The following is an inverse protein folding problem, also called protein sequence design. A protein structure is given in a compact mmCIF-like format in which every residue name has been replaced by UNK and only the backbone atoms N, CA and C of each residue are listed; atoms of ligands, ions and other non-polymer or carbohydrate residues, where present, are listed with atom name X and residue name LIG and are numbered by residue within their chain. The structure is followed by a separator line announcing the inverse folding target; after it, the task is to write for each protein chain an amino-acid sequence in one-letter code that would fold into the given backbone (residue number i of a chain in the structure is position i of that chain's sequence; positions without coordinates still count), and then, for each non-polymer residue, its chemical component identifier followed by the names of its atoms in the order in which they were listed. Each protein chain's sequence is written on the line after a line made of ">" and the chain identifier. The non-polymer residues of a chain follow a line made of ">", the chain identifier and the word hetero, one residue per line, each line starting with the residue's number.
data_IF_631911710085
#
_entry.id   IF_631911710085
#
_cell.length_a   1.000
_cell.length_b   1.000
_cell.length_c   1.000
_cell.angle_alpha   90.00
_cell.angle_beta   90.00
_cell.angle_gamma   90.00
#
_symmetry.space_group_name_H-M   'P 1'
#
loop_
_entity.id
_entity.type
_entity.pdbx_description
1 polymer ?
#
# COMPACT_ATOMS: atom_id res chain seq x y z
N UNK A 1 3.83 13.54 -15.44
CA UNK A 1 5.49 13.02 -14.52
C UNK A 1 5.07 12.09 -13.67
N UNK A 2 4.35 11.93 -12.89
CA UNK A 2 4.17 10.60 -12.49
C UNK A 2 4.11 9.03 -13.32
N UNK A 3 3.40 9.02 -14.44
CA UNK A 3 3.74 8.26 -15.90
C UNK A 3 5.14 7.75 -15.70
N UNK A 4 5.89 8.80 -16.07
CA UNK A 4 7.19 8.66 -16.42
C UNK A 4 7.98 7.97 -15.11
N UNK A 5 7.97 8.36 -14.11
CA UNK A 5 8.40 7.70 -12.80
C UNK A 5 8.00 5.88 -13.00
N UNK A 6 6.61 5.31 -13.30
CA UNK A 6 6.33 4.47 -12.98
C UNK A 6 6.94 3.69 -14.19
N UNK A 7 7.14 4.52 -14.98
CA UNK A 7 7.92 3.60 -15.90
C UNK A 7 9.10 3.52 -15.95
N UNK A 8 9.73 4.33 -15.17
CA UNK A 8 11.73 4.25 -15.31
C UNK A 8 11.90 3.39 -14.00
N UNK A 9 10.80 3.30 -12.90
CA UNK A 9 10.88 2.48 -11.99
C UNK A 9 10.74 1.22 -12.39
N UNK A 10 9.57 0.68 -13.45
CA UNK A 10 9.69 -0.92 -13.54
C UNK A 10 10.74 -1.08 -14.76
N UNK A 11 11.71 -0.53 -15.70
CA UNK A 11 12.68 -0.45 -16.19
C UNK A 11 13.93 -0.35 -16.10
N UNK A 12 13.42 -0.40 -14.54
CA UNK A 12 14.87 -0.56 -13.42
C UNK A 12 16.07 0.19 -13.56
N UNK A 13 15.19 1.34 -12.91
CA UNK A 13 15.92 2.49 -12.67
C UNK A 13 16.00 2.69 -11.21
N UNK A 14 17.32 2.73 -10.58
CA UNK A 14 17.67 2.67 -8.83
C UNK A 14 16.89 3.73 -8.13
N UNK A 15 15.94 3.59 -7.37
CA UNK A 15 15.06 4.72 -6.29
C UNK A 15 16.01 5.86 -5.71
N UNK A 16 17.52 5.39 -5.60
CA UNK A 16 18.19 6.20 -4.69
C UNK A 16 18.70 7.33 -5.77
N UNK A 17 18.67 6.84 -7.46
CA UNK A 17 19.16 7.88 -8.46
C UNK A 17 17.83 8.67 -8.58
N UNK A 18 16.91 8.62 -8.22
CA UNK A 18 15.53 9.55 -8.06
C UNK A 18 15.32 10.74 -7.21
N UNK A 19 15.46 10.17 -6.00
CA UNK A 19 15.91 10.93 -5.05
C UNK A 19 17.00 11.73 -5.02
N UNK A 20 17.67 11.28 -5.32
CA UNK A 20 19.06 12.14 -5.43
C UNK A 20 18.97 13.69 -6.56
N UNK A 21 18.18 13.44 -7.65
CA UNK A 21 17.97 14.25 -8.54
C UNK A 21 16.73 14.78 -8.61
N UNK A 22 15.69 14.46 -7.48
CA UNK A 22 14.27 14.97 -7.69
C UNK A 22 14.51 15.93 -6.16
N UNK A 23 14.73 15.96 -4.92
CA UNK A 23 14.69 16.55 -3.74
C UNK A 23 15.41 17.84 -4.56
N UNK A 24 14.61 18.50 -3.32
CA UNK A 24 15.31 19.85 -3.58
C UNK A 24 14.92 20.66 -5.02
N UNK A 25 14.36 20.08 -5.67
CA UNK A 25 13.75 20.80 -6.79
C UNK A 25 12.19 21.58 -6.50
N UNK A 26 12.46 22.87 -7.14
CA UNK A 26 11.51 23.83 -7.26
C UNK A 26 10.41 23.72 -8.32
N UNK A 27 9.32 23.16 -7.47
CA UNK A 27 7.75 23.92 -8.35
C UNK A 27 6.58 23.97 -7.71
N UNK A 28 6.24 25.07 -7.97
CA UNK A 28 4.90 25.52 -7.12
C UNK A 28 3.92 24.05 -7.78
N UNK A 29 2.86 24.01 -6.30
CA UNK A 29 2.72 24.66 -4.72
C UNK A 29 3.61 24.02 -4.13
N UNK A 30 4.50 24.92 -3.35
CA UNK A 30 5.52 24.99 -2.32
C UNK A 30 4.69 25.34 -0.83
N UNK A 31 4.65 24.41 0.14
CA UNK A 31 3.96 24.96 1.46
C UNK A 31 4.23 24.09 2.48
N UNK A 32 3.23 24.05 3.97
CA UNK A 32 3.54 23.11 4.61
C UNK A 32 2.64 21.70 4.36
N UNK A 33 3.49 21.05 4.74
CA UNK A 33 3.10 19.80 4.68
C UNK A 33 2.34 19.51 5.95
N UNK A 34 0.81 18.72 5.50
CA UNK A 34 -0.14 18.16 6.88
C UNK A 34 0.13 16.96 6.85
N UNK A 35 0.10 16.88 8.46
CA UNK A 35 -0.49 14.99 8.73
C UNK A 35 0.78 13.89 8.37
N UNK A 36 1.79 14.92 7.90
CA UNK A 36 3.56 14.04 8.25
C UNK A 36 4.04 14.38 9.60
N UNK A 37 4.96 13.48 10.13
CA UNK A 37 5.79 13.85 11.23
C UNK A 37 7.31 14.40 11.55
N UNK A 38 7.79 13.59 9.72
CA UNK A 38 9.24 14.03 9.62
C UNK A 38 9.58 15.17 8.91
N UNK A 39 8.42 15.51 7.36
CA UNK A 39 9.02 16.67 6.72
C UNK A 39 7.21 17.42 7.02
N UNK A 40 7.94 18.44 7.55
CA UNK A 40 6.75 19.44 7.96
C UNK A 40 7.07 20.60 6.31
N UNK A 41 8.04 20.65 5.82
CA UNK A 41 7.67 21.83 4.43
C UNK A 41 8.49 21.18 3.77
N UNK A 42 7.34 21.36 2.68
CA UNK A 42 7.97 21.05 1.00
C UNK A 42 8.38 22.32 -0.03
N UNK A 43 9.18 21.79 -1.30
CA UNK A 43 9.58 23.28 -1.84
C UNK A 43 8.91 22.40 -3.05
N UNK A 44 8.00 21.55 -3.43
CA UNK A 44 7.22 21.07 -4.29
C UNK A 44 6.88 19.50 -3.78
N UNK A 45 5.58 19.68 -4.48
CA UNK A 45 4.76 17.94 -4.40
C UNK A 45 6.41 16.69 -5.28
N UNK A 46 7.16 16.83 -5.62
CA UNK A 46 7.98 16.00 -5.91
C UNK A 46 8.80 15.90 -5.30
N UNK A 47 9.40 17.19 -4.88
CA UNK A 47 10.44 16.96 -3.01
C UNK A 47 9.65 16.65 -2.00
N UNK A 48 8.53 16.66 -1.91
CA UNK A 48 8.01 15.80 -0.99
C UNK A 48 7.58 14.33 -0.85
N UNK A 49 6.79 14.05 -2.52
CA UNK A 49 7.61 12.29 -2.83
C UNK A 49 8.33 11.39 -2.06
N UNK A 50 9.95 12.17 -3.13
CA UNK A 50 10.49 11.73 -2.98
C UNK A 50 11.74 11.56 -1.79
N UNK A 51 11.12 12.63 -0.93
CA UNK A 51 11.59 12.58 0.39
C UNK A 51 11.16 11.68 1.53
N UNK A 52 9.93 11.62 1.53
CA UNK A 52 9.17 10.67 2.33
C UNK A 52 9.73 8.97 1.63
N UNK A 53 9.48 8.82 0.06
CA UNK A 53 9.87 7.44 -0.20
C UNK A 53 11.41 7.18 0.55
N UNK A 54 12.42 8.31 0.23
CA UNK A 54 13.63 8.19 0.65
C UNK A 54 13.73 7.91 2.23
N UNK A 55 13.16 8.79 3.24
CA UNK A 55 13.10 8.41 4.52
C UNK A 55 12.26 6.80 5.22
N UNK A 56 10.83 6.71 4.24
CA UNK A 56 10.14 5.27 4.30
C UNK A 56 10.74 3.99 4.00
N UNK A 57 11.30 4.38 2.57
CA UNK A 57 11.80 3.09 2.07
C UNK A 57 13.71 2.40 2.14
N UNK A 58 14.26 3.75 2.05
CA UNK A 58 15.68 3.79 1.77
C UNK A 58 16.53 4.24 3.47
N UNK A 59 15.36 4.37 4.67
CA UNK A 59 15.79 5.09 6.14
C UNK A 59 16.78 5.90 6.15
N UNK A 60 16.93 6.83 4.80
CA UNK A 60 17.49 7.81 4.62
C UNK A 60 16.99 9.17 5.52
N UNK A 61 17.19 8.93 6.71
CA UNK A 61 16.70 10.29 7.94
C UNK A 61 17.73 11.41 7.44
N UNK A 62 18.69 12.11 6.84
CA UNK A 62 19.43 12.92 6.34
C UNK A 62 18.35 14.37 5.61
N UNK A 63 17.37 13.32 4.67
CA UNK A 63 16.58 14.24 4.39
C UNK A 63 15.44 14.62 5.18
N UNK A 64 15.10 13.60 6.48
CA UNK A 64 13.87 14.42 7.19
C UNK A 64 14.39 15.91 7.96
N UNK A 65 12.97 16.32 8.29
CA UNK A 65 13.41 17.85 9.22
C UNK A 65 13.36 17.43 11.00
N UNK A 66 12.68 16.26 11.02
CA UNK A 66 12.76 15.74 12.54
C UNK A 66 12.90 14.29 12.00
N UNK A 67 14.10 14.40 12.95
CA UNK A 67 14.62 12.59 13.12
C UNK A 67 13.80 11.80 13.71
N UNK A 68 13.17 10.66 13.67
CA UNK A 68 12.18 9.85 13.96
C UNK A 68 12.54 9.50 15.80
N UNK A 69 13.90 9.73 16.08
CA UNK A 69 14.24 9.38 17.38
C UNK A 69 14.06 10.58 18.39
N UNK A 70 13.82 11.81 18.02
CA UNK A 70 13.39 13.12 18.49
C UNK A 70 11.84 12.98 18.56
N UNK A 71 11.09 12.43 18.00
CA UNK A 71 9.47 11.94 18.59
C UNK A 71 9.10 10.90 19.44
N UNK A 72 10.87 10.13 19.57
CA UNK A 72 10.49 9.28 21.15
C UNK A 72 10.24 10.04 22.34
N UNK A 73 9.12 9.76 23.61
CA UNK A 73 9.21 10.32 24.42
C UNK A 73 10.28 10.51 25.54
N UNK A 74 11.30 10.18 24.97
CA UNK A 74 12.41 10.03 25.87
C UNK A 74 13.57 11.25 25.31
N UNK A 75 13.65 11.75 24.21
CA UNK A 75 13.87 12.87 23.75
C UNK A 75 14.18 14.18 23.78
N UNK A 76 13.54 14.16 24.37
CA UNK A 76 13.35 15.86 25.73
C UNK A 76 13.62 15.09 26.94
N UNK A 77 14.72 15.65 27.54
CA UNK A 77 16.02 15.23 28.43
C UNK A 77 15.47 13.83 29.43
N UNK A 78 16.03 12.76 29.48
CA UNK A 78 15.60 12.02 31.03
C UNK A 78 16.64 13.19 32.06
N UNK A 79 15.17 13.70 32.48
CA UNK A 79 15.06 14.47 34.06
C UNK A 79 15.83 13.71 35.08
N UNK A 80 16.88 14.51 35.34
CA UNK A 80 17.82 13.84 36.41
C UNK A 80 17.19 13.34 37.47
N UNK A 81 17.08 12.08 37.77
CA UNK A 81 16.44 11.45 39.06
C UNK A 81 15.17 10.72 38.99
N UNK A 82 14.61 10.78 37.94
CA UNK A 82 13.60 10.01 37.49
C UNK A 82 13.32 8.84 36.67
N UNK A 83 14.54 7.40 36.62
CA UNK A 83 14.42 6.29 35.79
C UNK A 83 13.97 5.03 36.85
N UNK A 84 12.89 4.78 37.60
CA UNK A 84 12.84 3.90 38.25
C UNK A 84 11.65 2.91 37.32
N UNK A 85 11.99 2.81 36.11
CA UNK A 85 11.08 1.86 35.21
C UNK A 85 12.40 0.99 35.09
N UNK A 86 11.98 -0.68 34.93
CA UNK A 86 13.34 -1.54 34.30
C UNK A 86 12.77 -1.39 33.29
N UNK A 87 13.76 -1.54 32.28
CA UNK A 87 14.57 -1.73 31.10
C UNK A 87 13.47 -2.53 30.52
N UNK A 88 12.62 -2.56 29.45
CA UNK A 88 12.80 -3.53 28.27
C UNK A 88 12.15 -4.88 28.70
N UNK A 89 10.91 -5.20 28.41
CA UNK A 89 10.19 -6.06 29.15
C UNK A 89 10.42 -6.90 27.40
N UNK A 90 11.26 -8.49 27.79
CA UNK A 90 11.48 -9.49 26.86
C UNK A 90 10.23 -9.55 25.36
N UNK A 91 9.11 -9.31 26.18
CA UNK A 91 7.69 -9.61 25.18
C UNK A 91 7.79 -8.70 23.99
N UNK A 92 8.28 -7.08 24.04
CA UNK A 92 8.26 -6.95 22.93
C UNK A 92 8.94 -7.03 22.14
N UNK A 93 10.19 -7.18 22.03
CA UNK A 93 11.32 -7.60 21.47
C UNK A 93 10.80 -9.09 20.79
N UNK A 94 9.96 -10.59 20.87
CA UNK A 94 9.59 -11.54 20.24
C UNK A 94 8.24 -10.87 19.12
N UNK A 95 7.42 -9.19 19.57
CA UNK A 95 6.76 -9.20 18.99
C UNK A 95 7.04 -8.37 17.68
N UNK A 96 8.07 -7.57 17.84
CA UNK A 96 9.05 -6.78 16.54
C UNK A 96 9.55 -7.68 15.51
N UNK A 97 10.05 -9.07 15.96
CA UNK A 97 10.69 -10.27 15.09
C UNK A 97 9.73 -10.57 14.12
N UNK A 98 8.26 -10.90 14.77
CA UNK A 98 6.65 -11.38 14.08
C UNK A 98 6.67 -10.54 13.30
N UNK A 99 6.07 -9.31 13.36
CA UNK A 99 5.32 -7.90 12.93
C UNK A 99 6.18 -7.24 12.23
N UNK A 100 6.21 -7.14 10.58
CA UNK A 100 6.41 -5.64 9.42
C UNK A 100 6.63 -4.57 10.10
N UNK A 101 7.72 -4.32 10.04
CA UNK A 101 8.26 -2.45 10.67
C UNK A 101 7.43 -1.58 10.00
N UNK A 102 6.43 -1.73 9.32
CA UNK A 102 5.48 -0.73 8.82
C UNK A 102 5.03 -0.01 9.36
N UNK A 103 5.58 1.65 9.02
CA UNK A 103 4.94 2.46 10.10
C UNK A 103 3.42 2.48 10.08
N UNK A 104 2.63 2.36 10.82
CA UNK A 104 1.11 2.28 11.05
C UNK A 104 0.98 3.34 11.40
N UNK A 105 0.07 4.07 10.36
CA UNK A 105 -0.39 5.88 10.16
C UNK A 105 -1.44 5.48 11.40
N UNK A 106 -1.10 5.71 12.56
CA UNK A 106 -2.78 5.18 13.08
C UNK A 106 -2.46 5.33 14.68
N UNK A 107 -2.76 6.64 15.86
CA UNK A 107 -2.32 6.36 17.28
C UNK A 107 -3.02 5.03 17.85
N UNK A 108 -2.35 4.17 17.55
CA UNK A 108 -2.78 2.69 19.09
C UNK A 108 -1.78 2.86 19.74
N UNK A 109 -1.67 3.35 20.82
CA UNK A 109 -1.29 3.20 21.78
C UNK A 109 -2.43 2.93 22.75
N UNK A 110 -1.87 1.41 22.56
CA UNK A 110 -2.57 0.59 23.58
C UNK A 110 -1.69 0.90 25.21
N UNK A 111 -2.30 2.09 25.92
CA UNK A 111 -2.45 1.60 27.47
C UNK A 111 -3.11 0.49 27.91
N UNK A 112 -2.01 -0.85 28.14
CA UNK A 112 -2.22 -1.44 29.23
C UNK A 112 -2.55 -1.14 30.47
N UNK A 113 -4.17 -0.89 30.82
CA UNK A 113 -4.34 -0.38 32.01
C UNK A 113 -3.85 -1.11 33.13
N UNK A 114 -3.40 -1.26 34.19
CA UNK A 114 -2.68 -1.61 35.48
C UNK A 114 -3.71 -2.64 36.40
N UNK A 115 -4.50 -3.37 35.90
CA UNK A 115 -5.77 -4.34 36.86
C UNK A 115 -5.00 -5.61 35.95
N UNK A 116 -3.98 -6.28 36.41
CA UNK A 116 -3.78 -7.80 35.90
C UNK A 116 -2.94 -7.92 36.28
N UNK A 117 -2.42 -7.56 38.05
CA UNK A 117 -1.89 -7.99 39.41
C UNK A 117 -2.59 -7.93 40.04
N UNK A 118 -3.70 -8.81 40.77
CA UNK A 118 -3.68 -9.56 41.94
C UNK A 118 -4.70 -10.59 41.49
N UNK A 119 -4.89 -11.86 42.07
CA UNK A 119 -5.67 -13.11 42.43
C UNK A 119 -5.72 -13.45 40.51
N UNK A 120 -5.27 -14.79 40.54
CA UNK A 120 -5.33 -15.98 41.45
C UNK A 120 -4.23 -17.28 41.18
N UNK A 121 -3.34 -16.93 42.05
CA UNK A 121 -2.50 -18.45 41.97
C UNK A 121 -3.30 -19.31 42.93
N UNK A 122 -4.12 -20.70 42.46
CA UNK A 122 -3.76 -21.32 42.60
C UNK A 122 -5.68 -22.21 42.42
N UNK A 123 -5.93 -22.35 41.21
CA UNK A 123 -7.00 -23.77 40.91
C UNK A 123 -6.51 -24.97 40.23
N UNK A 124 -5.97 -26.51 40.45
CA UNK A 124 -6.79 -26.83 39.78
C UNK A 124 -6.31 -27.60 38.29
N UNK A 125 -5.03 -28.58 38.03
CA UNK A 125 -5.41 -29.52 37.34
C UNK A 125 -6.47 -30.52 37.16
N UNK A 126 -7.08 -31.06 35.77
CA UNK A 126 -7.47 -31.86 35.43
C UNK A 126 -8.70 -31.74 35.33
N UNK A 127 -9.70 -31.25 33.96
CA UNK A 127 -10.64 -32.48 33.69
C UNK A 127 -10.85 -32.14 31.89
N UNK A 128 -11.17 -33.35 31.62
CA UNK A 128 -10.68 -33.53 30.08
C UNK A 128 -11.88 -33.05 29.27
N UNK A 129 -12.33 -32.34 27.98
CA UNK A 129 -12.72 -32.63 26.89
C UNK A 129 -14.68 -32.03 26.93
N UNK A 130 -14.77 -32.12 25.29
CA UNK A 130 -16.27 -31.49 24.91
C UNK A 130 -16.11 -29.94 24.12
N UNK A 131 -16.21 -29.83 22.99
CA UNK A 131 -16.64 -28.76 22.49
C UNK A 131 -16.75 -28.14 21.37
N UNK A 132 -15.78 -29.36 20.08
CA UNK A 132 -15.55 -28.77 19.19
C UNK A 132 -16.85 -27.73 17.96
N UNK A 133 -16.23 -26.76 17.62
CA UNK A 133 -16.25 -26.04 16.46
C UNK A 133 -15.26 -25.50 15.73
N UNK A 134 -15.59 -26.09 14.43
CA UNK A 134 -14.57 -26.51 12.84
C UNK A 134 -14.45 -25.19 12.29
N UNK A 135 -13.34 -24.44 12.05
CA UNK A 135 -13.44 -24.10 10.98
C UNK A 135 -11.49 -24.12 10.10
N UNK A 136 -11.20 -25.32 9.91
CA UNK A 136 -10.26 -25.15 8.52
C UNK A 136 -8.62 -24.67 9.11
N UNK A 137 -7.64 -25.40 9.92
CA UNK A 137 -6.23 -25.38 9.66
C UNK A 137 -5.66 -25.25 8.62
N UNK A 138 -5.01 -24.53 7.67
CA UNK A 138 -4.49 -25.52 6.58
C UNK A 138 -2.98 -25.23 7.10
N UNK A 139 -2.54 -27.02 7.37
CA UNK A 139 -1.09 -26.89 7.77
C UNK A 139 0.11 -26.45 6.72
N UNK A 140 0.65 -25.90 6.98
CA UNK A 140 2.21 -25.38 6.02
C UNK A 140 3.00 -26.67 6.88
N UNK A 141 3.95 -27.49 5.48
CA UNK A 141 4.98 -28.46 6.19
C UNK A 141 5.92 -27.72 6.63
N UNK A 142 6.98 -28.26 7.65
CA UNK A 142 8.24 -27.75 7.68
C UNK A 142 9.14 -28.16 6.84
N UNK A 143 9.45 -27.35 5.51
CA UNK A 143 10.90 -28.67 4.70
C UNK A 143 12.12 -27.11 5.20
N UNK A 144 13.27 -27.95 5.49
CA UNK A 144 14.55 -26.95 5.74
C UNK A 144 14.97 -26.95 4.63
N UNK A 145 15.89 -25.86 4.49
CA UNK A 145 17.48 -25.79 4.05
C UNK A 145 17.60 -26.06 2.39
N UNK A 146 17.34 -25.33 1.57
CA UNK A 146 18.63 -25.01 0.26
C UNK A 146 17.97 -23.21 -0.09
N UNK A 147 19.10 -22.68 -0.48
CA UNK A 147 19.24 -21.58 -0.47
C UNK A 147 19.68 -21.28 -2.06
N UNK A 148 18.72 -21.52 -3.40
CA UNK A 148 18.83 -21.45 -4.58
C UNK A 148 18.25 -19.71 -5.24
N UNK A 149 18.99 -18.99 -5.37
CA UNK A 149 18.95 -17.78 -6.16
C UNK A 149 18.06 -18.20 -7.53
N UNK A 150 16.75 -18.07 -7.66
CA UNK A 150 15.75 -17.50 -8.91
C UNK A 150 15.50 -16.77 -8.83
N UNK A 151 15.25 -15.27 -10.09
CA UNK A 151 14.71 -14.12 -9.52
C UNK A 151 13.10 -14.37 -9.96
N UNK A 152 12.32 -13.43 -8.32
CA UNK A 152 10.78 -14.20 -8.43
C UNK A 152 10.12 -13.07 -9.56
N UNK A 153 9.44 -13.60 -10.36
CA UNK A 153 8.27 -13.83 -11.52
C UNK A 153 7.21 -13.34 -10.43
N UNK A 154 6.52 -12.72 -10.39
CA UNK A 154 5.15 -12.65 -9.56
C UNK A 154 4.20 -13.26 -10.21
N UNK A 155 4.03 -14.27 -9.79
CA UNK A 155 2.93 -15.53 -10.39
C UNK A 155 1.77 -14.58 -10.26
N UNK A 156 0.53 -14.20 -11.62
CA UNK A 156 -0.58 -13.27 -11.35
C UNK A 156 -1.47 -14.69 -11.52
N UNK A 157 -2.46 -14.72 -10.38
CA UNK A 157 -3.40 -15.98 -11.13
C UNK A 157 -3.70 -15.98 -12.46
N UNK A 158 -4.10 -17.44 -12.53
CA UNK A 158 -4.79 -17.94 -13.87
C UNK A 158 -5.60 -16.87 -13.87
N UNK A 159 -6.89 -16.74 -13.36
CA UNK A 159 -7.84 -16.16 -13.21
C UNK A 159 -7.99 -14.93 -13.63
N UNK A 160 -7.38 -14.51 -12.96
CA UNK A 160 -6.96 -12.92 -13.72
C UNK A 160 -6.53 -12.60 -14.81
N UNK A 161 -5.62 -13.48 -15.13
CA UNK A 161 -5.28 -13.52 -16.70
C UNK A 161 -6.04 -13.59 -17.45
N UNK A 162 -6.90 -14.50 -17.18
CA UNK A 162 -8.09 -14.59 -18.24
C UNK A 162 -8.91 -13.77 -18.50
N UNK A 163 -9.22 -12.97 -17.41
CA UNK A 163 -10.74 -11.78 -17.65
C UNK A 163 -9.93 -10.67 -17.90
N UNK A 164 -8.61 -10.64 -17.86
CA UNK A 164 -8.27 -9.19 -18.77
C UNK A 164 -8.24 -10.10 -20.21
N UNK A 165 -7.80 -10.71 -20.93
CA UNK A 165 -7.47 -11.26 -21.80
C UNK A 165 -8.97 -11.34 -22.85
N UNK A 166 -9.66 -12.08 -22.47
CA UNK A 166 -11.45 -11.11 -22.31
C UNK A 166 -11.81 -10.49 -22.78
N UNK A 167 -11.36 -9.33 -21.90
CA UNK A 167 -12.11 -8.00 -22.20
C UNK A 167 -10.96 -7.20 -23.54
N UNK A 168 -9.94 -7.19 -23.55
CA UNK A 168 -8.99 -6.63 -24.62
C UNK A 168 -9.68 -7.85 -25.73
N UNK A 169 -9.65 -8.52 -26.04
CA UNK A 169 -10.21 -9.36 -27.04
C UNK A 169 -11.70 -8.70 -27.35
N UNK A 170 -12.57 -8.33 -26.45
CA UNK A 170 -13.92 -7.57 -26.89
C UNK A 170 -13.51 -6.15 -27.37
N UNK A 171 -12.56 -5.37 -26.55
CA UNK A 171 -12.28 -3.92 -27.21
C UNK A 171 -11.37 -4.29 -28.35
N UNK A 172 -10.83 -5.38 -28.89
CA UNK A 172 -9.82 -5.08 -30.31
C UNK A 172 -11.10 -5.73 -31.22
N UNK A 173 -12.30 -6.43 -30.94
CA UNK A 173 -13.27 -6.82 -31.67
C UNK A 173 -13.91 -5.58 -31.89
N UNK A 174 -14.55 -4.21 -30.84
CA UNK A 174 -15.17 -3.43 -30.86
C UNK A 174 -14.40 -2.42 -31.75
N UNK A 175 -13.10 -2.05 -32.01
CA UNK A 175 -12.47 -1.12 -32.99
C UNK A 175 -12.54 -1.65 -34.00
N UNK A 176 -12.31 -2.90 -34.49
CA UNK A 176 -12.56 -4.09 -36.08
C UNK A 176 -13.99 -3.24 -35.92
N UNK A 177 -14.89 -3.62 -35.81
CA UNK A 177 -16.36 -3.08 -36.23
C UNK A 177 -16.63 -1.63 -36.22
N UNK A 178 -15.13 -0.57 -35.87
CA UNK A 178 -15.97 0.59 -36.09
C UNK A 178 -16.95 1.31 -34.83
N UNK A 179 -17.07 0.75 -33.62
CA UNK A 179 -17.72 1.64 -32.55
C UNK A 179 -16.86 3.07 -32.24
N UNK A 180 -17.66 4.28 -32.07
CA UNK A 180 -17.24 5.51 -31.66
C UNK A 180 -17.54 5.26 -30.04
N UNK A 181 -17.77 4.49 -29.28
CA UNK A 181 -17.87 4.49 -28.15
C UNK A 181 -18.75 5.54 -27.69
N UNK A 182 -20.02 5.64 -28.54
CA UNK A 182 -20.94 6.87 -27.60
C UNK A 182 -21.90 6.16 -26.84
N UNK A 183 -22.79 6.53 -26.06
CA UNK A 183 -24.02 5.43 -25.26
C UNK A 183 -25.06 6.08 -26.18
N UNK A 184 -25.76 4.94 -26.76
CA UNK A 184 -27.39 5.01 -27.44
C UNK A 184 -28.25 5.71 -26.88
N UNK A 185 -28.87 6.67 -27.17
CA UNK A 185 -29.62 7.34 -26.22
C UNK A 185 -31.17 6.27 -25.79
N UNK A 186 -31.12 5.70 -27.05
CA UNK A 186 -32.05 4.60 -26.16
C UNK A 186 -31.90 3.18 -25.65
N UNK A 187 -31.03 2.52 -26.11
CA UNK A 187 -30.87 1.49 -25.37
C UNK A 187 -29.59 1.44 -24.19
N UNK A 188 -29.01 2.45 -24.44
CA UNK A 188 -27.55 2.93 -23.67
C UNK A 188 -26.18 1.55 -24.18
N UNK A 189 -26.02 1.49 -25.24
CA UNK A 189 -25.30 0.45 -25.43
C UNK A 189 -24.31 0.72 -26.30
N UNK A 190 -22.94 0.98 -25.98
CA UNK A 190 -21.71 1.64 -26.59
C UNK A 190 -21.23 1.18 -28.45
N UNK A 191 -22.30 0.32 -28.89
CA UNK A 191 -22.24 -0.15 -29.94
C UNK A 191 -22.73 0.46 -30.93
N UNK A 192 -22.39 1.79 -31.00
CA UNK A 192 -22.97 2.82 -31.99
C UNK A 192 -21.88 3.06 -32.89
N UNK A 193 -21.94 2.68 -34.29
CA UNK A 193 -21.51 2.69 -35.62
C UNK A 193 -21.75 4.13 -36.63
N UNK A 194 -21.03 4.90 -36.89
CA UNK A 194 -20.91 5.88 -38.35
C UNK A 194 -21.60 5.35 -39.74
N UNK A 195 -22.75 5.53 -40.05
CA UNK A 195 -23.29 5.07 -41.05
C UNK A 195 -23.89 6.49 -42.14
N UNK A 196 -22.48 7.32 -42.66
CA UNK A 196 -22.87 8.10 -43.39
C UNK A 196 -22.84 9.82 -42.42
N UNK A 197 -23.57 10.45 -42.32
CA UNK A 197 -23.81 11.62 -41.62
C UNK A 197 -24.49 11.26 -40.22
N UNK A 198 -25.15 10.25 -39.78
CA UNK A 198 -25.84 9.62 -38.92
C UNK A 198 -25.07 8.73 -38.04
N UNK A 199 -25.17 8.57 -36.72
CA UNK A 199 -24.89 7.12 -36.22
C UNK A 199 -26.04 6.22 -36.12
N UNK A 200 -25.46 4.99 -36.04
CA UNK A 200 -26.35 3.77 -35.83
C UNK A 200 -26.04 2.71 -34.93
N UNK A 201 -27.12 2.63 -33.74
CA UNK A 201 -26.59 1.61 -33.01
C UNK A 201 -27.41 -0.12 -33.54
N UNK A 202 -26.02 -0.89 -33.63
CA UNK A 202 -26.03 -1.96 -34.20
C UNK A 202 -27.26 -2.74 -32.91
N UNK A 203 -26.98 -2.86 -31.49
CA UNK A 203 -27.89 -3.65 -30.63
C UNK A 203 -29.87 -3.12 -30.68
N UNK A 204 -29.70 -2.07 -30.71
CA UNK A 204 -31.49 -1.31 -31.02
C UNK A 204 -31.98 -0.76 -31.98
N UNK A 205 -30.97 -0.90 -33.11
CA UNK A 205 -30.80 0.31 -34.54
C UNK A 205 -31.67 1.49 -34.20
N UNK A 206 -31.35 2.26 -33.63
CA UNK A 206 -31.71 3.91 -32.92
C UNK A 206 -30.84 4.05 -34.25
N UNK A 207 -31.08 5.25 -34.49
CA UNK A 207 -30.21 6.24 -35.23
C UNK A 207 -30.27 8.09 -34.34
N UNK A 208 -28.74 7.94 -34.26
CA UNK A 208 -28.97 9.43 -33.48
C UNK A 208 -28.06 10.37 -34.64
N UNK A 209 -28.02 11.76 -34.47
CA UNK A 209 -27.12 12.58 -35.72
C UNK A 209 -27.62 13.03 -37.25
N UNK A 210 -29.03 12.08 -37.00
CA UNK A 210 -29.58 12.71 -38.56
C UNK A 210 -29.56 13.96 -38.53
N UNK A 211 -29.12 15.19 -39.00
CA UNK A 211 -29.94 16.07 -40.09
C UNK A 211 -30.76 15.82 -41.21
#
# INVERSE_FOLDING_TARGET
>A
FAIAISIALQYGVPLEEFVDSFTFTRFEPSGTVTGNDTIKMATSILDYIFRELAVSYLGRNDLAHVVPEDLEPGSIGTGEGENFLPATDPAIEAVRSVASQGYVRGNFLVIRGAKDSVAEVAAAAAASAVGASTVGAVQVPAVSEAIVQESARAVVGSDVIEHTDGRLDQIREARMRGYEGDACGECGNFTLVRNGTCMKCQTCGGTSGCS
#
